data_IF_957426180371
#
_entry.id   IF_957426180371
#
_cell.length_a   1.000
_cell.length_b   1.000
_cell.length_c   1.000
_cell.angle_alpha   90.00
_cell.angle_beta   90.00
_cell.angle_gamma   90.00
#
_symmetry.space_group_name_H-M   'P 1'
#
loop_
_entity.id
_entity.type
_entity.pdbx_description
1 polymer ?
#
# COMPACT_ATOMS: atom_id res chain seq x y z
N UNK A 1 -16.51 -15.51 13.16
CA UNK A 1 -15.88 -15.83 13.25
C UNK A 1 -15.25 -15.46 12.58
N UNK A 2 -14.49 -15.59 12.03
CA UNK A 2 -13.98 -14.79 11.70
C UNK A 2 -13.25 -14.94 11.56
N UNK A 3 -13.31 -15.13 10.65
CA UNK A 3 -12.22 -15.62 10.18
C UNK A 3 -11.49 -14.99 9.87
N UNK A 4 -11.51 -14.80 10.30
CA UNK A 4 -10.66 -14.75 9.52
C UNK A 4 -9.78 -14.97 9.42
N UNK A 5 -10.08 -15.31 8.79
CA UNK A 5 -9.07 -16.42 8.92
C UNK A 5 -7.82 -15.81 8.07
N UNK A 6 -7.95 -15.19 7.42
CA UNK A 6 -7.22 -14.24 6.62
C UNK A 6 -6.84 -12.97 7.47
N UNK A 7 -5.11 -12.97 7.35
CA UNK A 7 -4.59 -11.90 8.07
C UNK A 7 -4.79 -10.89 7.93
N UNK A 8 -5.81 -9.38 7.71
CA UNK A 8 -5.62 -8.50 7.11
C UNK A 8 -4.83 -7.97 7.30
N UNK A 9 -4.27 -7.03 6.59
CA UNK A 9 -3.42 -5.72 6.65
C UNK A 9 -3.83 -4.77 7.78
N UNK A 10 -2.79 -4.95 8.28
CA UNK A 10 -3.04 -4.06 9.89
C UNK A 10 -3.25 -2.80 9.83
N UNK A 11 -4.59 -1.95 10.46
CA UNK A 11 -4.96 -0.79 10.53
C UNK A 11 -3.43 0.59 10.64
N UNK A 12 -2.62 0.01 11.30
CA UNK A 12 -1.30 0.98 11.06
C UNK A 12 -0.55 0.61 10.07
N UNK A 13 0.39 1.60 9.27
CA UNK A 13 1.53 1.00 8.62
C UNK A 13 2.45 0.55 9.27
N UNK A 14 3.22 -0.87 8.68
CA UNK A 14 4.06 -1.83 9.20
C UNK A 14 5.30 -0.99 9.18
N UNK A 15 6.27 -0.94 9.41
CA UNK A 15 7.74 -0.65 9.78
C UNK A 15 8.27 -0.58 8.23
N UNK A 16 7.64 -1.95 7.38
CA UNK A 16 8.11 -1.81 6.24
C UNK A 16 7.32 -1.12 5.26
N UNK A 17 6.44 -0.66 5.13
CA UNK A 17 4.91 -0.16 4.88
C UNK A 17 5.97 0.41 3.09
N UNK A 18 6.78 1.28 2.87
CA UNK A 18 7.42 1.61 2.05
C UNK A 18 7.71 0.36 0.95
N UNK A 19 8.33 -1.05 1.39
CA UNK A 19 8.58 -1.66 0.15
C UNK A 19 7.37 -2.55 0.37
N UNK A 20 6.44 -2.63 0.99
CA UNK A 20 4.70 -3.03 0.85
C UNK A 20 4.76 -2.24 -0.85
N UNK A 21 4.44 -0.48 -0.26
CA UNK A 21 3.79 0.49 -1.31
C UNK A 21 4.26 -0.10 -2.50
N UNK A 22 5.81 -0.02 -2.70
CA UNK A 22 6.45 -0.05 -4.06
C UNK A 22 6.45 -1.66 -4.75
N UNK A 23 6.25 -2.89 -3.94
CA UNK A 23 6.21 -3.82 -4.58
C UNK A 23 4.82 -4.01 -5.57
N UNK A 24 3.61 -3.49 -4.46
CA UNK A 24 2.18 -2.84 -4.99
C UNK A 24 2.40 -2.44 -6.13
N UNK A 25 2.91 -0.77 -5.94
CA UNK A 25 2.47 -0.45 -6.61
C UNK A 25 3.24 -0.83 -8.24
N UNK A 26 4.24 -1.97 -7.68
CA UNK A 26 4.49 -1.98 -9.53
C UNK A 26 4.09 -3.21 -10.19
N UNK A 27 3.14 -3.84 -9.14
CA UNK A 27 2.35 -5.07 -9.44
C UNK A 27 1.33 -4.35 -10.02
N UNK A 28 1.09 -3.47 -9.90
CA UNK A 28 -0.53 -2.43 -10.20
C UNK A 28 -0.03 -1.68 -12.01
N UNK A 29 1.41 -2.16 -11.86
CA UNK A 29 1.62 -0.97 -13.23
C UNK A 29 1.63 0.57 -13.17
N UNK A 30 1.56 1.13 -11.76
CA UNK A 30 1.58 2.29 -11.76
C UNK A 30 2.94 3.09 -11.35
N UNK A 31 3.27 4.60 -11.88
CA UNK A 31 4.41 4.66 -11.61
C UNK A 31 4.27 5.55 -10.38
N UNK A 32 5.54 5.99 -9.55
CA UNK A 32 5.16 6.60 -8.46
C UNK A 32 4.24 8.15 -8.71
N UNK A 33 4.24 8.71 -9.97
CA UNK A 33 3.66 9.78 -9.75
C UNK A 33 1.65 9.33 -9.94
N UNK A 34 2.02 7.96 -10.59
CA UNK A 34 0.35 7.77 -10.84
C UNK A 34 -0.28 7.78 -9.61
N UNK A 35 0.40 6.66 -8.78
CA UNK A 35 0.35 6.14 -7.54
C UNK A 35 -0.35 7.76 -6.65
N UNK A 36 0.40 8.55 -6.84
CA UNK A 36 0.44 9.56 -6.08
C UNK A 36 -0.86 10.64 -6.44
N UNK A 37 -1.01 10.65 -7.91
CA UNK A 37 -2.15 11.38 -8.08
C UNK A 37 -3.59 10.34 -7.94
N UNK A 38 -3.38 9.19 -8.02
CA UNK A 38 -4.20 8.31 -7.52
C UNK A 38 -4.77 8.38 -6.35
N UNK A 39 -4.00 9.03 -5.09
CA UNK A 39 -4.15 9.28 -3.37
C UNK A 39 -3.78 10.60 -3.20
N UNK A 40 -4.44 11.38 -4.29
CA UNK A 40 -4.07 13.09 -4.03
C UNK A 40 -2.90 13.56 -3.32
N UNK A 41 -1.76 12.72 -3.19
CA UNK A 41 -0.23 12.83 -2.44
C UNK A 41 0.17 13.59 -3.74
N UNK A 42 1.38 14.37 -2.84
CA UNK A 42 2.75 14.69 -4.33
C UNK A 42 3.48 13.27 -3.91
N UNK A 43 4.42 13.41 -5.39
CA UNK A 43 5.07 12.27 -5.86
C UNK A 43 6.28 11.92 -5.03
N UNK A 44 6.37 13.32 -4.12
CA UNK A 44 7.47 13.44 -2.92
C UNK A 44 7.24 12.90 -1.86
N UNK A 45 5.91 12.68 -1.80
CA UNK A 45 5.41 11.76 -0.42
C UNK A 45 5.77 10.53 -0.63
N UNK A 46 5.15 10.12 -1.81
CA UNK A 46 5.00 8.18 -2.06
C UNK A 46 6.45 8.11 -2.02
N UNK A 47 7.61 9.19 -3.37
CA UNK A 47 8.91 8.61 -2.91
C UNK A 47 9.54 8.62 -1.45
N UNK A 48 9.20 9.36 -0.38
CA UNK A 48 9.94 9.36 0.84
C UNK A 48 9.40 8.01 1.42
N UNK A 49 7.78 7.62 1.26
CA UNK A 49 7.28 6.33 1.60
C UNK A 49 8.41 4.93 1.23
N UNK A 50 8.42 5.24 -0.26
CA UNK A 50 9.19 4.02 -0.83
C UNK A 50 10.88 3.75 -0.30
N UNK A 51 11.49 4.87 0.02
CA UNK A 51 12.22 5.06 0.90
C UNK A 51 12.68 4.82 2.24
N UNK A 52 11.24 4.85 2.88
CA UNK A 52 11.64 4.64 4.12
C UNK A 52 11.69 5.66 5.04
N UNK A 53 11.70 6.99 4.54
CA UNK A 53 12.25 8.19 5.23
C UNK A 53 10.94 8.75 6.16
N UNK A 54 9.49 7.99 5.80
CA UNK A 54 8.51 8.48 6.48
C UNK A 54 7.55 7.46 6.14
N UNK A 55 6.79 6.92 7.09
CA UNK A 55 5.84 6.01 7.26
C UNK A 55 4.45 6.71 6.32
N UNK A 56 3.75 6.13 5.98
CA UNK A 56 2.65 7.02 5.47
C UNK A 56 1.30 7.00 6.58
N UNK A 57 0.81 7.79 7.03
CA UNK A 57 -0.31 7.97 7.78
C UNK A 57 -0.83 6.83 8.10
N UNK A 58 -1.92 6.86 8.85
CA UNK A 58 -2.98 5.69 9.11
C UNK A 58 -3.98 6.13 7.99
N UNK A 59 -4.41 7.18 7.60
CA UNK A 59 -5.08 7.99 6.85
C UNK A 59 -4.49 7.30 5.48
N UNK A 60 -3.45 7.73 5.39
CA UNK A 60 -2.91 7.69 3.94
C UNK A 60 -3.01 5.79 4.00
N UNK A 61 -2.26 5.11 4.95
CA UNK A 61 -2.54 3.70 4.71
C UNK A 61 -3.81 3.13 4.59
N UNK A 62 -4.63 3.81 4.67
CA UNK A 62 -6.18 3.08 4.85
C UNK A 62 -6.34 3.25 3.25
N UNK A 63 -5.91 4.19 2.54
CA UNK A 63 -6.49 4.83 1.42
C UNK A 63 -5.85 4.05 0.10
N UNK A 64 -4.29 3.87 0.69
CA UNK A 64 -3.89 2.71 -0.14
C UNK A 64 -4.23 1.42 -0.22
N UNK A 65 -4.56 0.77 1.24
CA UNK A 65 -5.25 -0.50 1.07
C UNK A 65 -7.06 -0.13 0.36
N UNK A 66 -7.48 0.58 0.55
CA UNK A 66 -8.82 0.75 -0.51
C UNK A 66 -8.92 0.95 -2.11
N UNK A 67 -7.24 1.72 -2.13
CA UNK A 67 -6.88 1.40 -3.61
C UNK A 67 -6.53 0.07 -4.30
N UNK A 68 -6.19 -0.35 -3.78
CA UNK A 68 -5.55 -1.68 -3.89
C UNK A 68 -6.64 -2.61 -4.04
N UNK A 69 -7.67 -2.68 -3.09
CA UNK A 69 -8.94 -3.54 -3.29
C UNK A 69 -9.90 -3.19 -4.16
N UNK A 70 -9.96 -2.37 -4.93
CA UNK A 70 -10.82 -1.65 -6.41
C UNK A 70 -9.78 -1.60 -7.14
N UNK A 71 -8.55 -2.12 -7.03
CA UNK A 71 -7.71 -2.57 -8.03
C UNK A 71 -7.84 -3.98 -8.57
N UNK A 72 -8.36 -4.85 -7.30
CA UNK A 72 -7.94 -6.16 -7.80
C UNK A 72 -6.91 -6.94 -7.01
N UNK A 73 -5.99 -6.24 -6.63
CA UNK A 73 -4.64 -6.19 -6.17
C UNK A 73 -4.76 -5.60 -4.68
N UNK A 74 -4.97 -6.74 -3.78
CA UNK A 74 -4.97 -6.07 -2.17
C UNK A 74 -3.55 -5.87 -1.76
N UNK A 75 -2.92 -4.86 -1.36
CA UNK A 75 -2.37 -4.54 -0.91
C UNK A 75 -1.87 -5.61 0.38
N UNK A 76 -0.57 -6.13 0.21
CA UNK A 76 0.05 -7.17 0.88
C UNK A 76 -0.47 -8.41 0.73
N UNK A 77 -0.99 -8.81 -0.43
CA UNK A 77 -1.37 -9.98 -0.58
C UNK A 77 -0.22 -10.86 -1.28
N UNK A 78 0.50 -11.66 -0.58
CA UNK A 78 1.28 -11.96 -0.98
C UNK A 78 1.22 -13.59 -1.88
N UNK A 79 1.33 -13.56 -1.93
CA UNK A 79 1.09 -14.27 -2.38
C UNK A 79 1.53 -15.51 -2.23
N UNK A 80 1.83 -15.82 -1.89
CA UNK A 80 1.30 -16.37 -1.86
C UNK A 80 1.33 -17.44 -1.97
N UNK A 81 1.20 -17.29 -1.41
CA UNK A 81 0.80 -18.15 -1.63
C UNK A 81 0.30 -19.39 -1.84
N UNK A 82 0.66 -19.78 -1.77
CA UNK A 82 0.39 -19.92 -2.15
C UNK A 82 0.77 -20.23 -2.26
#
# INVERSE_FOLDING_TARGET
MQANATTPIPSNPPVDAGRLVRAWRQRAGLTQEGLAQALSVTFSTVSRWENGHVLPSKLAWRALQQLADERGCPLGANTNVV
#
